data_IF_771056198288
#
_entry.id   IF_771056198288
#
_cell.length_a   1.000
_cell.length_b   1.000
_cell.length_c   1.000
_cell.angle_alpha   90.00
_cell.angle_beta   90.00
_cell.angle_gamma   90.00
#
_symmetry.space_group_name_H-M   'P 1'
#
loop_
_entity.id
_entity.type
_entity.pdbx_description
1 polymer ?
#
# COMPACT_ATOMS: atom_id res chain seq x y z
N UNK A 1 12.04 -16.54 -42.66
CA UNK A 1 13.54 -17.70 -42.92
C UNK A 1 13.37 -17.91 -41.27
N UNK A 2 12.50 -19.50 -41.63
CA UNK A 2 11.97 -20.55 -40.87
C UNK A 2 13.39 -21.36 -40.39
N UNK A 3 14.51 -21.19 -40.50
CA UNK A 3 15.94 -21.80 -40.69
C UNK A 3 16.24 -20.83 -39.06
N UNK A 4 16.10 -19.94 -39.01
CA UNK A 4 17.17 -18.76 -38.28
C UNK A 4 15.99 -18.51 -36.92
N UNK A 5 14.84 -19.09 -36.76
CA UNK A 5 13.69 -18.92 -35.68
C UNK A 5 14.15 -19.62 -34.68
N UNK A 6 14.43 -19.59 -33.70
CA UNK A 6 14.77 -20.23 -32.35
C UNK A 6 13.22 -21.21 -31.86
N UNK A 7 12.83 -21.68 -32.91
CA UNK A 7 11.40 -22.54 -32.46
C UNK A 7 12.14 -24.09 -31.66
N UNK A 8 10.91 -24.18 -30.43
CA UNK A 8 11.48 -25.49 -30.12
C UNK A 8 11.11 -26.12 -31.14
N UNK A 9 11.93 -27.69 -31.13
CA UNK A 9 12.13 -28.66 -32.21
C UNK A 9 10.96 -29.40 -32.74
N UNK A 10 9.93 -29.43 -31.22
CA UNK A 10 8.86 -29.92 -31.40
C UNK A 10 7.83 -28.92 -32.46
N UNK A 11 7.35 -28.08 -32.03
CA UNK A 11 6.81 -26.91 -33.03
C UNK A 11 7.34 -26.36 -34.08
N UNK A 12 8.83 -26.36 -34.36
CA UNK A 12 9.46 -26.25 -35.57
C UNK A 12 8.71 -27.88 -36.66
N UNK A 13 8.87 -29.29 -36.17
CA UNK A 13 8.42 -30.08 -36.61
C UNK A 13 6.48 -30.34 -36.92
N UNK A 14 5.83 -29.95 -36.16
CA UNK A 14 4.36 -29.52 -36.38
C UNK A 14 4.05 -28.40 -37.53
N UNK A 15 4.90 -27.72 -37.43
CA UNK A 15 4.80 -26.36 -38.72
C UNK A 15 5.25 -26.96 -40.08
N UNK A 16 6.39 -27.74 -40.19
CA UNK A 16 6.71 -28.75 -41.38
C UNK A 16 6.08 -29.65 -41.74
N UNK A 17 5.32 -30.11 -40.90
CA UNK A 17 4.41 -31.09 -41.29
C UNK A 17 3.29 -30.94 -41.81
N UNK A 18 2.52 -29.60 -41.42
CA UNK A 18 1.50 -28.74 -42.23
C UNK A 18 1.40 -28.02 -43.34
N UNK A 19 3.06 -28.03 -43.59
CA UNK A 19 3.16 -27.70 -45.17
C UNK A 19 3.25 -28.30 -46.31
N UNK A 20 1.76 -28.57 -46.90
CA UNK A 20 2.33 -29.13 -48.18
C UNK A 20 3.67 -28.83 -49.35
N UNK A 21 3.66 -29.56 -50.03
CA UNK A 21 5.14 -30.81 -50.57
C UNK A 21 5.04 -29.92 -51.60
N UNK A 22 3.74 -28.69 -52.13
CA UNK A 22 3.59 -28.48 -53.35
C UNK A 22 2.34 -26.98 -52.86
N UNK A 23 2.45 -25.93 -53.20
CA UNK A 23 1.45 -24.48 -53.30
C UNK A 23 2.54 -23.42 -53.69
N UNK A 24 1.63 -22.26 -53.42
CA UNK A 24 2.02 -21.27 -53.91
C UNK A 24 1.98 -20.82 -52.41
N UNK A 25 3.27 -19.96 -52.83
CA UNK A 25 4.29 -18.80 -51.48
C UNK A 25 3.22 -17.40 -51.35
N UNK A 26 2.70 -17.03 -50.76
CA UNK A 26 2.38 -15.65 -50.54
C UNK A 26 2.69 -14.81 -49.50
N UNK A 27 3.09 -13.13 -49.62
CA UNK A 27 2.97 -12.61 -48.46
C UNK A 27 1.87 -12.61 -47.88
N UNK A 28 1.52 -13.04 -46.24
CA UNK A 28 -0.13 -12.54 -45.59
C UNK A 28 1.02 -11.57 -45.03
N UNK A 29 -0.24 -10.31 -45.51
CA UNK A 29 -0.41 -8.92 -44.99
C UNK A 29 -1.54 -9.03 -43.82
N UNK A 30 -2.08 -10.05 -43.12
CA UNK A 30 -3.14 -9.69 -42.13
C UNK A 30 -2.71 -9.15 -41.09
N UNK A 31 -1.49 -9.31 -40.31
CA UNK A 31 -0.88 -8.42 -39.26
C UNK A 31 -1.20 -6.76 -39.72
N UNK A 32 -0.77 -6.18 -41.26
CA UNK A 32 -0.43 -4.75 -41.42
C UNK A 32 -1.78 -4.12 -41.92
N UNK A 33 -2.67 -5.13 -42.25
CA UNK A 33 -4.08 -4.87 -42.68
C UNK A 33 -5.24 -4.45 -41.40
N UNK A 34 -4.69 -5.13 -40.30
CA UNK A 34 -5.12 -5.42 -38.82
C UNK A 34 -4.72 -3.14 -38.62
N UNK A 35 -3.58 -3.42 -38.41
CA UNK A 35 -3.20 -2.22 -38.28
C UNK A 35 -3.71 -1.28 -38.48
N UNK A 36 -3.78 -0.88 -40.09
CA UNK A 36 -4.15 0.09 -41.12
C UNK A 36 -5.72 -0.19 -40.83
N UNK A 37 -7.08 -0.90 -40.31
CA UNK A 37 -8.25 -1.14 -40.04
C UNK A 37 -8.19 -0.54 -38.54
N UNK A 38 -7.25 -0.76 -37.85
CA UNK A 38 -7.78 0.35 -36.53
C UNK A 38 -7.06 1.67 -36.88
N UNK A 39 -6.22 2.03 -37.28
CA UNK A 39 -5.83 3.41 -37.76
C UNK A 39 -6.65 4.13 -38.17
N UNK A 40 -7.53 3.64 -39.14
CA UNK A 40 -8.36 4.46 -39.92
C UNK A 40 -9.77 4.09 -39.26
N UNK A 41 -10.65 3.43 -38.17
CA UNK A 41 -11.04 3.63 -37.00
C UNK A 41 -10.82 4.71 -36.29
N UNK A 42 -9.45 4.65 -35.72
CA UNK A 42 -9.06 5.47 -35.08
C UNK A 42 -9.53 7.26 -35.36
N UNK A 43 -8.92 7.17 -36.75
CA UNK A 43 -9.03 8.37 -37.52
C UNK A 43 -10.79 9.35 -37.77
N UNK A 44 -11.61 8.39 -38.24
CA UNK A 44 -12.88 8.14 -37.97
C UNK A 44 -13.18 8.57 -36.55
N UNK A 45 -12.91 7.68 -36.03
CA UNK A 45 -13.31 8.41 -34.54
C UNK A 45 -13.33 9.89 -33.81
N UNK A 46 -11.90 10.06 -34.27
CA UNK A 46 -11.49 11.58 -34.28
C UNK A 46 -12.02 12.62 -35.21
N UNK A 47 -12.78 12.30 -36.36
CA UNK A 47 -13.54 13.26 -37.08
C UNK A 47 -14.68 12.97 -36.73
N UNK A 48 -15.61 12.71 -36.38
CA UNK A 48 -16.54 12.03 -35.87
C UNK A 48 -17.25 12.58 -34.49
N UNK A 49 -15.70 13.00 -33.43
CA UNK A 49 -15.75 13.83 -32.31
C UNK A 49 -16.25 12.59 -31.12
N UNK A 50 -16.22 11.54 -31.64
CA UNK A 50 -16.91 10.48 -30.76
C UNK A 50 -15.58 10.22 -29.61
N UNK A 51 -14.17 10.50 -29.01
CA UNK A 51 -13.61 10.28 -28.29
C UNK A 51 -14.20 10.58 -26.98
N UNK A 52 -13.13 10.63 -26.19
CA UNK A 52 -13.22 10.85 -24.65
C UNK A 52 -12.69 12.64 -24.85
N UNK A 53 -12.32 12.94 -25.58
CA UNK A 53 -11.58 14.31 -25.08
C UNK A 53 -11.97 14.91 -27.09
N UNK A 54 -12.83 15.18 -27.27
CA UNK A 54 -12.78 15.63 -28.62
C UNK A 54 -12.12 16.78 -29.19
N UNK A 55 -12.33 17.70 -27.84
CA UNK A 55 -11.20 19.07 -28.47
C UNK A 55 -9.69 18.61 -29.05
N UNK A 56 -9.05 17.56 -28.46
CA UNK A 56 -7.51 17.35 -28.79
C UNK A 56 -7.42 17.15 -30.17
N UNK A 57 -8.76 17.03 -30.70
CA UNK A 57 -8.61 17.14 -32.26
C UNK A 57 -8.17 18.43 -32.84
N UNK A 58 -8.73 19.37 -32.14
CA UNK A 58 -8.19 21.02 -32.80
C UNK A 58 -6.47 21.18 -32.55
N UNK A 59 -5.70 20.42 -31.66
CA UNK A 59 -4.25 20.38 -31.38
C UNK A 59 -3.53 19.93 -32.60
N UNK A 60 -4.27 19.02 -33.17
CA UNK A 60 -3.57 18.27 -34.35
C UNK A 60 -3.97 19.06 -35.44
N UNK A 61 -4.99 19.44 -35.53
CA UNK A 61 -5.14 20.72 -36.90
C UNK A 61 -5.36 22.02 -36.93
N UNK A 62 -5.18 22.15 -35.58
CA UNK A 62 -5.50 23.74 -35.67
C UNK A 62 -4.57 24.28 -34.56
N UNK A 63 -3.07 24.38 -34.89
CA UNK A 63 -2.17 24.40 -33.72
C UNK A 63 -2.68 25.90 -33.16
N UNK A 64 -2.77 26.96 -33.81
CA UNK A 64 -3.28 28.03 -33.25
C UNK A 64 -4.47 28.20 -31.65
N UNK A 65 -4.98 27.08 -31.78
CA UNK A 65 -6.12 26.79 -30.72
C UNK A 65 -5.17 25.75 -29.68
N UNK A 66 -4.02 25.66 -29.69
CA UNK A 66 -2.81 25.04 -28.41
C UNK A 66 -3.08 25.82 -27.44
N UNK A 67 -3.81 25.51 -25.99
CA UNK A 67 -3.31 26.07 -25.00
C UNK A 67 -1.81 26.13 -24.77
N UNK A 68 -0.90 27.10 -24.02
CA UNK A 68 0.32 27.12 -23.76
C UNK A 68 0.32 27.54 -22.08
N UNK A 69 0.75 26.67 -21.38
CA UNK A 69 1.14 27.16 -20.12
C UNK A 69 1.24 28.45 -20.12
N UNK A 70 0.98 28.61 -18.80
CA UNK A 70 0.92 29.93 -18.46
C UNK A 70 2.41 30.07 -17.31
N UNK A 71 2.13 29.24 -16.96
CA UNK A 71 3.84 28.82 -15.65
C UNK A 71 4.24 27.70 -15.85
N UNK A 72 5.64 27.47 -16.00
CA UNK A 72 6.19 26.00 -15.58
C UNK A 72 6.26 25.75 -14.29
N UNK A 73 6.11 24.52 -14.26
CA UNK A 73 6.04 23.34 -13.15
C UNK A 73 7.43 23.44 -12.45
N UNK A 74 7.63 23.59 -11.32
CA UNK A 74 9.11 23.81 -10.32
C UNK A 74 8.90 22.29 -10.25
N UNK A 75 9.85 21.53 -10.33
CA UNK A 75 10.25 20.37 -10.21
C UNK A 75 11.41 20.33 -9.00
N UNK A 76 11.21 20.64 -7.76
CA UNK A 76 12.25 20.40 -6.61
C UNK A 76 12.96 19.40 -6.06
N UNK A 77 12.43 18.45 -6.53
CA UNK A 77 13.11 17.10 -6.14
C UNK A 77 12.65 16.21 -7.32
N UNK A 78 14.15 15.78 -7.94
CA UNK A 78 14.52 14.93 -8.43
C UNK A 78 14.74 13.05 -8.16
N UNK A 79 13.82 12.29 -8.92
CA UNK A 79 13.85 10.61 -8.64
C UNK A 79 15.38 10.64 -9.08
N UNK A 80 15.36 11.02 -10.26
CA UNK A 80 16.96 10.91 -10.88
C UNK A 80 18.00 11.91 -10.63
N UNK A 81 19.01 12.39 -10.30
CA UNK A 81 19.87 13.54 -9.95
C UNK A 81 20.35 13.86 -11.16
N UNK A 82 20.73 12.73 -11.95
CA UNK A 82 21.67 12.72 -13.24
C UNK A 82 21.04 12.82 -14.43
N UNK A 83 20.16 13.70 -14.66
CA UNK A 83 19.55 14.15 -15.79
C UNK A 83 19.92 15.20 -16.43
N UNK A 84 20.30 15.22 -17.22
CA UNK A 84 20.83 16.55 -18.15
C UNK A 84 19.95 17.38 -17.77
N UNK A 85 20.25 18.96 -18.84
CA UNK A 85 19.58 20.05 -18.68
C UNK A 85 18.18 20.01 -19.51
N UNK A 86 18.10 19.62 -20.82
CA UNK A 86 17.56 18.91 -22.00
C UNK A 86 16.27 18.24 -21.29
N UNK A 87 16.94 16.76 -20.76
CA UNK A 87 15.83 16.21 -20.28
C UNK A 87 15.33 16.59 -18.94
N UNK A 88 15.43 17.29 -18.19
CA UNK A 88 14.92 18.13 -16.73
C UNK A 88 14.16 19.20 -17.79
N UNK A 89 14.33 19.54 -18.60
CA UNK A 89 13.63 20.53 -19.72
C UNK A 89 12.50 19.93 -20.04
N UNK A 90 12.70 18.66 -20.58
CA UNK A 90 11.20 18.04 -21.15
C UNK A 90 10.40 17.68 -20.43
N UNK A 91 11.03 17.23 -18.78
CA UNK A 91 9.87 16.55 -17.97
C UNK A 91 9.41 17.79 -17.50
N UNK A 92 10.02 19.10 -17.39
CA UNK A 92 9.25 20.18 -17.18
C UNK A 92 7.77 20.70 -17.88
N UNK A 93 8.44 20.74 -19.36
CA UNK A 93 7.29 20.69 -19.95
C UNK A 93 6.04 19.94 -19.89
N UNK A 94 6.59 18.22 -19.87
CA UNK A 94 5.24 17.28 -19.55
C UNK A 94 4.48 17.84 -18.37
N UNK A 95 5.06 17.99 -17.27
CA UNK A 95 4.65 18.41 -16.13
C UNK A 95 3.47 19.49 -15.91
N UNK A 96 3.98 20.04 -16.86
CA UNK A 96 3.13 21.63 -17.24
C UNK A 96 2.61 22.05 -18.08
N UNK A 97 2.17 21.06 -19.25
CA UNK A 97 1.26 20.63 -20.54
C UNK A 97 0.17 20.40 -20.06
N UNK A 98 -1.15 21.70 -20.54
CA UNK A 98 -2.58 21.63 -19.86
C UNK A 98 -2.88 19.83 -20.69
N UNK A 99 -2.70 19.84 -21.65
CA UNK A 99 -3.76 18.75 -22.50
C UNK A 99 -2.65 17.67 -23.00
N UNK A 100 -1.48 18.29 -24.30
CA UNK A 100 -0.69 17.53 -24.94
C UNK A 100 0.42 18.45 -24.40
N UNK A 101 1.83 17.11 -24.59
CA UNK A 101 3.04 17.70 -24.83
C UNK A 101 3.63 16.56 -26.40
N UNK A 102 4.59 17.37 -26.73
CA UNK A 102 5.27 16.26 -27.74
C UNK A 102 6.32 16.63 -27.57
N UNK A 103 7.00 15.15 -27.35
CA UNK A 103 8.49 15.09 -26.63
C UNK A 103 9.18 14.38 -28.06
N UNK A 104 10.33 15.28 -29.27
CA UNK A 104 11.12 14.18 -29.76
C UNK A 104 12.44 14.07 -29.15
N UNK A 105 13.27 12.65 -30.29
CA UNK A 105 14.69 12.91 -29.64
C UNK A 105 14.94 11.96 -30.47
N UNK A 106 16.33 12.12 -30.92
CA UNK A 106 16.87 10.24 -32.04
C UNK A 106 17.52 9.60 -30.93
N UNK A 107 16.96 8.53 -31.32
CA UNK A 107 18.22 7.13 -30.87
C UNK A 107 19.53 7.46 -29.36
N UNK A 108 19.04 7.20 -28.60
CA UNK A 108 20.29 7.11 -27.27
C UNK A 108 20.00 7.86 -26.94
N UNK A 109 18.85 9.51 -26.58
CA UNK A 109 19.16 10.33 -26.13
C UNK A 109 18.26 10.36 -24.70
N UNK A 110 18.00 9.08 -24.04
CA UNK A 110 17.40 8.96 -23.07
C UNK A 110 15.63 9.05 -22.70
N UNK A 111 15.44 8.91 -23.92
CA UNK A 111 13.79 9.39 -23.60
C UNK A 111 12.65 8.58 -22.78
N UNK A 112 13.51 7.36 -22.49
CA UNK A 112 12.72 6.36 -21.55
C UNK A 112 13.15 6.69 -20.49
N UNK A 113 14.60 7.25 -19.93
CA UNK A 113 15.02 7.78 -18.94
C UNK A 113 13.66 8.58 -18.06
N UNK A 114 13.49 10.01 -19.69
CA UNK A 114 12.45 11.43 -19.27
C UNK A 114 11.05 10.52 -19.24
N UNK A 115 10.82 9.62 -20.01
CA UNK A 115 9.42 9.31 -19.60
C UNK A 115 9.15 8.52 -17.91
N UNK A 116 10.41 7.80 -17.39
CA UNK A 116 10.23 7.44 -16.71
C UNK A 116 10.03 8.41 -15.32
N UNK A 117 10.81 9.42 -15.07
CA UNK A 117 10.83 10.53 -14.14
C UNK A 117 9.73 11.50 -14.28
N UNK A 118 9.12 11.56 -15.58
CA UNK A 118 7.74 12.02 -15.77
C UNK A 118 6.74 11.22 -15.05
N UNK A 119 6.71 9.85 -15.06
CA UNK A 119 5.85 8.96 -14.61
C UNK A 119 5.68 8.86 -12.62
N UNK A 120 6.84 9.39 -12.61
CA UNK A 120 7.49 9.13 -11.18
C UNK A 120 6.73 10.77 -11.11
N UNK A 121 7.24 11.84 -11.20
CA UNK A 121 6.54 12.85 -10.70
C UNK A 121 5.19 13.36 -10.98
N UNK A 122 4.46 12.44 -11.73
CA UNK A 122 2.90 12.88 -12.02
C UNK A 122 2.23 11.39 -10.92
N UNK A 123 3.33 10.60 -10.59
CA UNK A 123 2.12 9.87 -9.56
C UNK A 123 2.29 10.25 -8.10
N UNK A 124 3.93 11.26 -7.83
CA UNK A 124 3.98 11.70 -6.73
C UNK A 124 2.47 12.92 -6.34
N UNK A 125 2.59 13.28 -7.61
CA UNK A 125 1.10 14.54 -7.35
C UNK A 125 0.16 14.63 -6.94
N UNK A 126 -0.05 12.84 -7.01
CA UNK A 126 -1.31 11.77 -6.75
C UNK A 126 -2.55 11.71 -8.14
N UNK A 127 -1.43 11.48 -9.63
CA UNK A 127 -2.53 11.06 -10.65
C UNK A 127 -2.05 10.06 -11.05
N UNK A 128 -2.91 9.11 -11.95
CA UNK A 128 -2.90 8.11 -12.46
C UNK A 128 -1.74 7.92 -13.82
N UNK A 129 -1.13 7.52 -14.42
CA UNK A 129 -0.53 7.54 -15.71
C UNK A 129 -0.63 6.16 -16.17
N UNK A 130 -1.53 6.06 -17.57
CA UNK A 130 -0.96 4.89 -18.60
C UNK A 130 -0.11 5.33 -19.53
N UNK A 131 0.85 4.50 -19.30
CA UNK A 131 1.79 4.00 -20.56
C UNK A 131 1.71 3.23 -21.77
N UNK A 132 1.41 3.70 -22.67
CA UNK A 132 1.36 2.98 -23.93
C UNK A 132 1.88 3.08 -25.03
N UNK A 133 2.74 2.06 -25.92
CA UNK A 133 3.40 1.53 -26.77
C UNK A 133 3.23 0.41 -27.58
N UNK A 134 3.29 0.57 -29.40
CA UNK A 134 3.19 -0.41 -30.21
C UNK A 134 4.29 -1.74 -30.08
N UNK A 135 5.13 -1.20 -28.99
CA UNK A 135 6.60 -2.61 -28.48
C UNK A 135 6.01 -2.72 -27.30
N UNK A 136 5.94 -4.14 -27.37
CA UNK A 136 5.70 -4.67 -25.23
C UNK A 136 7.58 -4.19 -25.13
N UNK A 137 8.51 -4.37 -25.89
CA UNK A 137 9.49 -4.32 -25.09
C UNK A 137 10.59 -2.73 -24.92
N UNK A 138 9.52 -1.59 -25.47
CA UNK A 138 9.74 -0.24 -25.31
C UNK A 138 8.71 0.10 -23.63
N UNK A 139 7.40 -0.72 -23.43
CA UNK A 139 6.64 -0.81 -22.28
C UNK A 139 7.98 -1.20 -20.98
N UNK A 140 8.34 -2.41 -21.63
CA UNK A 140 8.84 -3.20 -19.97
C UNK A 140 10.20 -2.49 -20.29
N UNK A 141 11.08 -1.81 -20.99
CA UNK A 141 12.13 -1.18 -20.95
C UNK A 141 11.73 0.01 -19.70
N UNK A 142 10.61 0.70 -20.04
CA UNK A 142 10.15 1.65 -19.77
C UNK A 142 9.99 1.31 -17.96
N UNK A 143 9.22 0.24 -17.56
CA UNK A 143 9.11 -0.64 -16.33
C UNK A 143 10.41 -0.93 -15.33
N UNK A 144 11.08 -1.78 -16.13
CA UNK A 144 12.48 -1.63 -16.18
C UNK A 144 12.98 -0.53 -14.92
N UNK A 145 13.45 0.84 -15.90
CA UNK A 145 13.81 2.00 -15.17
C UNK A 145 13.10 2.82 -14.32
N UNK A 146 12.13 2.44 -14.10
CA UNK A 146 11.08 2.82 -13.16
C UNK A 146 10.90 1.87 -11.78
N UNK A 147 11.47 0.82 -11.65
CA UNK A 147 12.16 0.01 -10.64
C UNK A 147 10.80 -0.55 -9.86
N UNK A 148 10.68 -1.80 -8.98
CA UNK A 148 10.71 -2.07 -7.98
C UNK A 148 10.32 -1.36 -6.48
N UNK A 149 10.26 0.15 -6.45
CA UNK A 149 9.89 1.06 -5.27
C UNK A 149 8.18 0.80 -5.23
N UNK A 150 8.53 0.56 -3.90
CA UNK A 150 7.13 0.66 -3.72
C UNK A 150 6.18 1.42 -2.87
N UNK A 151 6.72 3.07 -3.95
CA UNK A 151 5.75 4.07 -3.75
C UNK A 151 5.21 4.32 -5.13
N UNK A 152 5.12 2.82 -5.74
CA UNK A 152 4.89 3.00 -7.17
C UNK A 152 3.76 2.14 -7.11
N UNK A 153 2.61 1.79 -7.53
CA UNK A 153 1.25 0.86 -8.07
C UNK A 153 1.37 0.38 -9.53
N UNK A 154 2.49 -0.16 -9.89
CA UNK A 154 2.56 -0.34 -11.39
C UNK A 154 2.08 -1.39 -11.68
N UNK A 155 1.34 -1.70 -13.10
CA UNK A 155 0.52 -2.96 -13.53
C UNK A 155 0.74 -3.37 -14.79
N UNK A 156 1.54 -3.92 -15.12
CA UNK A 156 1.82 -4.48 -17.26
C UNK A 156 0.33 -5.09 -17.24
N UNK A 157 -0.05 -4.62 -18.10
CA UNK A 157 -1.27 -5.12 -19.14
C UNK A 157 -1.10 -5.72 -20.32
N UNK A 158 -0.44 -6.56 -20.55
CA UNK A 158 -0.71 -7.33 -22.14
C UNK A 158 -1.71 -8.24 -22.49
N UNK A 159 -2.05 -8.43 -23.73
CA UNK A 159 -2.89 -9.28 -24.50
C UNK A 159 -2.40 -10.81 -24.18
N UNK A 160 -0.95 -11.22 -24.35
CA UNK A 160 -0.48 -12.55 -24.05
C UNK A 160 0.01 -12.36 -23.32
N UNK A 161 0.62 -13.21 -22.27
CA UNK A 161 1.50 -12.78 -21.07
C UNK A 161 2.47 -13.37 -21.80
N UNK A 162 3.16 -14.63 -22.83
CA UNK A 162 4.06 -14.96 -23.66
C UNK A 162 4.52 -13.78 -24.18
N UNK A 163 4.67 -12.83 -24.35
CA UNK A 163 4.84 -11.46 -25.12
C UNK A 163 5.25 -10.39 -23.91
N UNK A 164 5.33 -10.59 -22.64
CA UNK A 164 6.29 -9.66 -21.68
C UNK A 164 7.50 -10.34 -21.57
N UNK A 165 8.58 -9.51 -21.36
CA UNK A 165 9.90 -9.74 -21.59
C UNK A 165 10.30 -10.07 -19.78
N UNK A 166 11.37 -10.68 -19.97
CA UNK A 166 11.66 -10.96 -17.99
C UNK A 166 11.55 -9.41 -17.20
N UNK A 167 12.14 -8.53 -17.83
CA UNK A 167 11.91 -6.95 -16.74
C UNK A 167 10.40 -6.67 -16.76
N UNK A 168 9.51 -7.37 -17.77
CA UNK A 168 8.28 -6.65 -17.43
C UNK A 168 7.62 -7.72 -17.01
N UNK A 169 8.08 -9.07 -16.41
CA UNK A 169 7.33 -10.48 -15.72
C UNK A 169 6.96 -9.86 -14.41
N UNK A 170 7.75 -9.12 -13.26
CA UNK A 170 7.29 -8.47 -12.27
C UNK A 170 6.37 -7.39 -11.82
N UNK A 171 6.01 -7.00 -12.92
CA UNK A 171 4.72 -5.88 -13.32
C UNK A 171 3.38 -6.62 -13.58
N UNK A 172 3.60 -7.55 -13.84
CA UNK A 172 1.81 -8.55 -14.50
C UNK A 172 1.22 -8.07 -13.31
N UNK A 173 -0.02 -8.38 -13.75
CA UNK A 173 -1.09 -8.19 -13.13
C UNK A 173 -1.07 -9.36 -11.91
N UNK A 174 -0.42 -10.39 -11.75
CA UNK A 174 -0.48 -11.48 -10.86
C UNK A 174 1.03 -11.25 -9.63
N UNK A 175 1.93 -10.62 -10.88
CA UNK A 175 3.33 -11.26 -10.01
C UNK A 175 2.57 -9.32 -8.83
N UNK A 176 2.13 -8.48 -9.48
CA UNK A 176 1.61 -7.10 -8.33
C UNK A 176 0.20 -7.40 -7.80
N UNK A 177 -0.42 -8.51 -7.70
CA UNK A 177 -1.03 -8.91 -6.78
C UNK A 177 -0.50 -9.75 -5.72
N UNK A 178 0.74 -10.65 -6.44
CA UNK A 178 1.24 -11.36 -5.26
C UNK A 178 1.94 -10.20 -4.11
N UNK A 179 2.56 -9.30 -4.82
CA UNK A 179 3.21 -8.28 -4.00
C UNK A 179 2.55 -7.46 -3.15
N UNK A 180 1.35 -7.16 -3.52
CA UNK A 180 0.30 -6.54 -2.70
C UNK A 180 0.25 -7.39 -1.05
N UNK A 181 -0.72 -8.76 -1.96
CA UNK A 181 -0.94 -9.74 -0.34
C UNK A 181 0.37 -9.70 0.36
N UNK A 182 1.22 -9.90 -0.26
CA UNK A 182 2.43 -10.22 0.83
C UNK A 182 3.02 -8.79 1.60
N UNK A 183 2.52 -7.69 1.29
CA UNK A 183 3.01 -6.33 2.03
C UNK A 183 1.10 -6.34 2.71
N UNK A 184 0.48 -7.03 2.19
CA UNK A 184 -0.41 -7.04 3.40
C UNK A 184 -0.08 -7.92 4.73
N UNK A 185 -0.09 -9.15 4.41
CA UNK A 185 -0.02 -10.47 5.35
C UNK A 185 1.55 -10.11 6.14
N UNK A 186 2.80 -9.69 5.19
CA UNK A 186 3.84 -9.56 6.05
C UNK A 186 3.66 -8.80 7.65
N UNK A 187 2.92 -7.67 7.73
CA UNK A 187 2.47 -7.12 8.59
C UNK A 187 2.35 -7.61 10.02
N UNK A 188 0.80 -8.41 9.62
CA UNK A 188 -0.39 -9.27 10.06
C UNK A 188 0.73 -10.14 10.80
N UNK A 189 1.65 -11.47 10.12
CA UNK A 189 2.21 -12.70 10.21
C UNK A 189 3.37 -11.80 11.62
N UNK A 190 3.95 -10.76 11.11
CA UNK A 190 4.71 -10.28 12.11
C UNK A 190 4.14 -9.88 13.49
N UNK A 191 2.88 -9.37 13.86
CA UNK A 191 2.10 -9.45 14.82
C UNK A 191 1.88 -10.39 15.40
N UNK A 192 0.63 -11.13 14.66
CA UNK A 192 0.51 -12.87 14.42
C UNK A 192 1.76 -13.51 15.53
N UNK A 193 2.95 -13.53 14.96
CA UNK A 193 4.63 -13.99 15.66
C UNK A 193 4.32 -13.37 16.92
N UNK A 194 4.43 -12.23 16.76
CA UNK A 194 4.39 -11.55 18.33
C UNK A 194 3.41 -11.53 18.99
N UNK A 195 2.55 -12.31 18.98
CA UNK A 195 1.14 -12.42 19.49
C UNK A 195 1.51 -13.93 20.19
N UNK A 196 1.61 -14.62 19.27
CA UNK A 196 1.92 -16.24 19.79
C UNK A 196 3.06 -16.58 20.41
N UNK A 197 4.13 -15.62 20.74
CA UNK A 197 5.45 -15.57 21.58
C UNK A 197 4.77 -15.24 22.98
N UNK A 198 3.80 -14.27 22.74
CA UNK A 198 3.00 -13.51 23.77
C UNK A 198 1.83 -14.23 24.87
N UNK A 199 1.80 -15.59 24.15
CA UNK A 199 0.82 -16.56 24.86
C UNK A 199 1.80 -17.03 26.40
N UNK A 200 3.10 -17.14 26.29
CA UNK A 200 3.24 -17.87 27.43
C UNK A 200 3.24 -16.27 28.28
N UNK A 201 3.21 -15.34 28.08
CA UNK A 201 2.88 -13.77 28.90
C UNK A 201 1.80 -13.81 29.05
N UNK A 202 0.87 -14.24 28.36
CA UNK A 202 -0.05 -13.91 28.84
C UNK A 202 -1.10 -15.17 29.73
N UNK A 203 -0.51 -16.77 29.99
CA UNK A 203 -0.10 -17.31 30.72
C UNK A 203 0.11 -16.62 32.38
N UNK A 204 1.32 -16.11 31.80
CA UNK A 204 1.89 -15.62 33.39
C UNK A 204 0.90 -14.45 33.91
N UNK A 205 0.65 -14.17 32.73
CA UNK A 205 -0.16 -12.56 33.32
C UNK A 205 -1.51 -13.22 33.94
N UNK A 206 -2.26 -14.34 33.49
CA UNK A 206 -3.16 -15.01 33.94
C UNK A 206 -3.16 -15.25 35.36
N UNK A 207 -1.59 -16.62 35.63
CA UNK A 207 -1.48 -16.17 36.57
C UNK A 207 -1.24 -15.95 38.20
N UNK A 208 -0.63 -14.16 37.14
CA UNK A 208 -0.78 -12.98 38.12
C UNK A 208 -2.02 -12.46 38.63
N UNK A 209 -2.99 -12.31 37.87
CA UNK A 209 -4.43 -11.81 38.11
C UNK A 209 -4.93 -12.16 38.71
N UNK A 210 -4.65 -14.09 38.99
CA UNK A 210 -5.01 -15.38 39.53
C UNK A 210 -4.53 -15.06 41.32
N UNK A 211 -3.70 -14.69 41.35
CA UNK A 211 -2.50 -14.58 42.44
C UNK A 211 -3.01 -13.32 42.89
N UNK A 212 -3.52 -12.30 42.15
CA UNK A 212 -3.81 -10.85 42.96
C UNK A 212 -5.44 -10.69 42.86
N UNK A 213 -6.53 -11.68 42.66
CA UNK A 213 -7.82 -11.45 43.07
C UNK A 213 -8.10 -12.83 44.35
N UNK A 214 -6.36 -13.98 44.71
CA UNK A 214 -6.41 -14.40 45.70
C UNK A 214 -6.49 -13.74 46.80
N UNK A 215 -5.39 -12.26 46.58
CA UNK A 215 -5.00 -11.13 47.79
C UNK A 215 -5.80 -10.41 48.08
N UNK A 216 -6.87 -9.86 47.02
CA UNK A 216 -7.90 -8.81 47.13
C UNK A 216 -8.86 -9.66 47.90
N UNK A 217 -8.82 -10.97 47.65
CA UNK A 217 -9.89 -11.96 48.26
C UNK A 217 -9.77 -11.81 50.05
N UNK A 218 -8.64 -12.28 50.22
CA UNK A 218 -7.68 -12.41 51.21
C UNK A 218 -7.75 -10.96 52.59
N UNK A 219 -7.29 -9.43 51.55
CA UNK A 219 -7.80 -8.50 52.24
C UNK A 219 -9.01 -8.23 52.35
N UNK A 220 -10.07 -8.68 51.56
CA UNK A 220 -11.03 -8.04 51.80
C UNK A 220 -11.91 -8.82 53.30
N UNK A 221 -11.30 -10.01 52.93
CA UNK A 221 -11.97 -10.61 54.56
C UNK A 221 -10.98 -10.40 56.07
N UNK A 222 -9.89 -10.11 56.13
CA UNK A 222 -8.68 -9.58 56.79
C UNK A 222 -9.59 -7.89 57.19
N UNK A 223 -10.01 -7.27 56.33
CA UNK A 223 -10.60 -6.48 57.00
C UNK A 223 -11.97 -6.26 56.80
N UNK A 224 -12.68 -7.20 56.78
CA UNK A 224 -14.44 -7.52 57.58
C UNK A 224 -14.00 -7.74 59.01
N UNK A 225 -13.24 -8.47 59.06
CA UNK A 225 -12.59 -9.53 60.36
C UNK A 225 -12.00 -7.47 61.23
N UNK A 226 -10.90 -7.06 60.63
CA UNK A 226 -10.93 -5.97 61.28
C UNK A 226 -12.18 -5.26 61.59
N UNK A 227 -13.28 -5.08 61.21
CA UNK A 227 -14.02 -3.98 61.62
C UNK A 227 -14.93 -4.68 62.60
N UNK A 228 -14.97 -5.85 62.30
CA UNK A 228 -15.89 -6.56 63.39
C UNK A 228 -14.77 -6.80 65.04
N UNK A 229 -13.66 -6.64 65.16
CA UNK A 229 -12.64 -6.68 66.04
C UNK A 229 -12.98 -5.23 66.39
N UNK A 230 -12.89 -4.40 65.77
CA UNK A 230 -12.65 -2.86 65.98
C UNK A 230 -14.19 -2.66 66.62
N UNK A 231 -15.50 -3.11 66.47
CA UNK A 231 -16.44 -3.18 66.79
C UNK A 231 -16.50 -3.19 68.82
N UNK A 232 -15.92 -5.02 68.59
CA UNK A 232 -15.77 -5.13 69.87
C UNK A 232 -15.34 -4.97 70.70
N UNK A 233 -13.87 -4.25 69.83
CA UNK A 233 -13.02 -2.94 71.28
C UNK A 233 -13.52 -1.87 71.64
N UNK A 234 -14.82 -1.72 70.69
CA UNK A 234 -15.42 -0.31 70.96
C UNK A 234 -16.40 -0.36 72.05
N UNK A 235 -17.25 -1.80 71.85
CA UNK A 235 -17.80 -2.42 73.07
C UNK A 235 -18.27 -2.75 74.82
N UNK A 236 -16.86 -3.88 74.13
CA UNK A 236 -15.64 -3.62 75.81
C UNK A 236 -15.45 -2.56 76.36
N UNK A 237 -14.67 -1.20 75.58
CA UNK A 237 -14.08 -0.21 76.03
C UNK A 237 -15.86 0.47 76.56
N UNK A 238 -16.43 0.27 76.13
CA UNK A 238 -18.08 1.27 76.60
C UNK A 238 -18.36 0.41 78.24
N UNK A 239 -18.14 -0.92 78.11
CA UNK A 239 -18.52 -1.76 78.61
C UNK A 239 -18.13 -1.28 80.41
N UNK A 240 -16.10 -1.35 79.95
CA UNK A 240 -15.30 -0.98 81.04
C UNK A 240 -15.78 0.60 81.67
N UNK A 241 -15.77 1.80 81.01
CA UNK A 241 -16.35 2.84 80.88
C UNK A 241 -17.80 3.26 82.24
N UNK A 242 -18.45 2.07 82.06
CA UNK A 242 -19.48 2.25 82.18
C UNK A 242 -19.56 1.48 83.76
N UNK A 243 -18.54 0.75 83.95
CA UNK A 243 -18.11 -0.43 85.21
C UNK A 243 -17.48 0.97 85.79
N UNK A 244 -16.62 1.55 85.81
CA UNK A 244 -15.46 2.30 85.99
C UNK A 244 -16.12 3.22 86.89
N UNK A 245 -17.59 3.91 85.99
CA UNK A 245 -18.82 4.93 86.51
C UNK A 245 -19.43 4.18 87.61
N UNK A 246 -19.86 3.36 87.28
CA UNK A 246 -20.78 2.83 88.10
C UNK A 246 -19.39 2.57 89.82
N UNK A 247 -18.69 2.16 89.27
CA UNK A 247 -17.79 2.12 90.45
C UNK A 247 -17.12 3.55 91.41
N UNK A 248 -17.14 4.18 90.72
CA UNK A 248 -16.69 5.71 91.25
C UNK A 248 -17.83 6.43 91.84
N UNK A 249 -19.11 5.84 91.19
CA UNK A 249 -20.76 5.97 92.12
C UNK A 249 -20.68 5.51 93.47
N UNK A 250 -20.45 4.42 92.85
CA UNK A 250 -20.20 3.44 94.57
C UNK A 250 -19.56 3.82 95.53
N UNK A 251 -17.96 4.98 94.97
CA UNK A 251 -17.26 4.77 95.78
C UNK A 251 -17.90 6.10 96.60
N UNK A 252 -18.66 6.87 95.87
CA UNK A 252 -19.18 8.25 95.96
C UNK A 252 -20.01 8.01 97.70
N UNK A 253 -21.01 7.45 96.80
CA UNK A 253 -21.94 7.04 98.09
C UNK A 253 -21.61 6.46 99.39
N UNK A 254 -20.53 5.36 99.08
CA UNK A 254 -19.69 4.93 100.54
C UNK A 254 -18.92 6.23 101.58
N UNK A 255 -18.29 7.09 101.12
CA UNK A 255 -18.23 7.98 101.31
C UNK A 255 -19.57 9.32 101.65
N UNK A 256 -19.92 9.47 101.31
CA UNK A 256 -21.05 10.12 101.95
C UNK A 256 -21.76 9.54 102.92
N UNK A 257 -21.84 8.02 103.15
CA UNK A 257 -22.04 6.94 104.15
C UNK A 257 -21.39 7.38 105.12
N UNK A 258 -20.39 7.63 104.90
CA UNK A 258 -18.77 7.38 105.93
C UNK A 258 -18.76 8.84 106.76
N UNK A 259 -19.16 9.53 105.83
CA UNK A 259 -19.04 11.30 106.66
C UNK A 259 -20.46 11.57 107.09
N UNK A 260 -21.48 10.65 106.98
CA UNK A 260 -22.69 10.75 107.87
C UNK A 260 -22.92 9.95 109.19
N UNK A 261 -21.56 9.39 109.42
CA UNK A 261 -21.54 8.63 110.49
C UNK A 261 -20.35 9.40 111.67
#
# INVERSE_FOLDING_TARGET
>A
DLANAEFPDELRKRILNRIPESGFLSISMAGDMSLVKRHQQSLRQLQEQGGYAPYLASYLFEAAQVSVPERLVAVTQWHRPDLNSAQKEAVVKILSAPDLCLIQGPPGTGKTTVIAEAIIQLVRRGQRVLLASQAHTAVDNALDRLGLDGSLRVVRLARFQDKVSEDGQPFTGSAAMQRYYAALTEPVESRLSAWRRTDEDLRLLQGWRDRAEFVLRDERELNTRREVLENELACAQSETKHARQHYDMACLERDEDNARR
#
